data_IF_354375670459
#
_entry.id   IF_354375670459
#
_cell.length_a   1.000
_cell.length_b   1.000
_cell.length_c   1.000
_cell.angle_alpha   90.00
_cell.angle_beta   90.00
_cell.angle_gamma   90.00
#
_symmetry.space_group_name_H-M   'P 1'
#
loop_
_entity.id
_entity.type
_entity.pdbx_description
1 polymer ?
#
# COMPACT_ATOMS: atom_id res chain seq x y z
N UNK A 1 -13.53 28.38 -19.42
CA UNK A 1 -13.86 27.22 -17.87
C UNK A 1 -12.48 26.37 -17.78
N UNK A 2 -12.07 26.03 -19.03
CA UNK A 2 -11.12 24.41 -18.85
C UNK A 2 -9.42 25.27 -18.69
N UNK A 3 -9.34 26.33 -18.94
CA UNK A 3 -8.17 27.18 -18.97
C UNK A 3 -7.65 27.60 -17.48
N UNK A 4 -8.64 27.92 -16.85
CA UNK A 4 -8.92 28.41 -15.10
C UNK A 4 -7.92 27.21 -14.49
N UNK A 5 -8.98 25.92 -14.71
CA UNK A 5 -8.55 24.56 -13.81
C UNK A 5 -6.82 24.46 -14.30
N UNK A 6 -6.58 24.62 -15.57
CA UNK A 6 -4.81 24.00 -15.34
C UNK A 6 -4.00 25.57 -14.85
N UNK A 7 -4.43 26.33 -14.36
CA UNK A 7 -3.53 27.42 -13.80
C UNK A 7 -3.32 27.49 -12.39
N UNK A 8 -5.03 27.20 -11.63
CA UNK A 8 -4.29 26.62 -10.36
C UNK A 8 -3.83 25.60 -9.84
N UNK A 9 -3.89 24.58 -10.79
CA UNK A 9 -3.11 23.49 -10.43
C UNK A 9 -1.80 23.38 -10.86
N UNK A 10 -1.09 24.48 -11.69
CA UNK A 10 0.52 24.80 -11.58
C UNK A 10 0.98 25.44 -10.66
N UNK A 11 -0.13 26.85 -10.06
CA UNK A 11 -0.19 27.52 -9.07
C UNK A 11 0.10 26.93 -7.85
N UNK A 12 -0.29 25.56 -7.81
CA UNK A 12 -0.81 25.11 -6.45
C UNK A 12 0.48 24.13 -6.68
N UNK A 13 1.02 23.32 -7.15
CA UNK A 13 2.23 22.38 -7.35
C UNK A 13 3.25 23.17 -7.14
N UNK A 14 3.54 24.53 -7.36
CA UNK A 14 4.93 25.15 -7.03
C UNK A 14 4.85 25.32 -5.68
N UNK A 15 3.60 25.91 -5.10
CA UNK A 15 3.64 26.58 -3.68
C UNK A 15 3.88 25.08 -2.90
N UNK A 16 3.88 23.82 -3.07
CA UNK A 16 3.63 22.46 -2.48
C UNK A 16 5.01 22.12 -2.77
N UNK A 17 5.59 22.26 -3.89
CA UNK A 17 6.99 22.29 -3.93
C UNK A 17 7.66 23.00 -3.02
N UNK A 18 7.57 24.27 -3.23
CA UNK A 18 8.49 25.24 -1.91
C UNK A 18 8.00 24.84 -0.54
N UNK A 19 6.92 24.21 -0.53
CA UNK A 19 6.68 23.68 1.38
C UNK A 19 7.35 22.57 1.21
N UNK A 20 7.28 21.48 0.31
CA UNK A 20 8.16 20.45 0.41
C UNK A 20 9.88 20.62 0.74
N UNK A 21 10.14 21.30 -0.02
CA UNK A 21 11.46 21.99 0.08
C UNK A 21 11.97 22.68 1.28
N UNK A 22 11.10 23.24 2.13
CA UNK A 22 11.34 24.10 3.54
C UNK A 22 10.90 22.44 4.74
N UNK A 23 9.75 21.56 4.52
CA UNK A 23 10.41 20.76 5.43
C UNK A 23 11.54 19.45 5.26
N UNK A 24 12.32 19.57 4.36
CA UNK A 24 13.36 19.04 3.88
C UNK A 24 14.52 20.18 5.12
N UNK A 25 14.39 20.98 5.31
CA UNK A 25 15.42 21.41 6.62
C UNK A 25 15.34 21.27 7.92
N UNK A 26 14.69 20.46 8.32
CA UNK A 26 13.82 19.95 9.62
C UNK A 26 15.51 18.64 10.08
N UNK A 27 16.41 18.96 10.12
CA UNK A 27 17.34 18.50 10.62
C UNK A 27 17.54 17.86 12.65
N UNK A 28 16.45 17.18 12.66
CA UNK A 28 16.39 16.83 14.76
C UNK A 28 17.74 15.99 14.98
N UNK A 29 18.03 16.66 15.87
CA UNK A 29 19.15 16.43 16.50
C UNK A 29 18.62 14.93 16.75
N UNK A 30 19.66 13.78 16.60
CA UNK A 30 19.79 12.40 17.34
C UNK A 30 20.26 11.90 18.24
N UNK A 31 19.13 11.17 19.16
CA UNK A 31 19.43 10.46 19.91
C UNK A 31 19.63 8.82 19.06
N UNK A 32 20.90 8.40 19.68
CA UNK A 32 21.29 6.94 18.72
C UNK A 32 20.21 6.08 19.06
N UNK A 33 18.89 5.88 18.05
CA UNK A 33 17.96 4.76 18.09
C UNK A 33 18.10 3.59 17.56
N UNK A 34 17.47 2.77 17.51
CA UNK A 34 17.57 1.16 17.39
C UNK A 34 17.58 1.08 15.32
N UNK A 35 16.69 2.51 14.75
CA UNK A 35 16.88 2.86 13.83
C UNK A 35 18.34 3.19 12.91
N UNK A 36 19.48 3.48 13.53
CA UNK A 36 20.44 3.96 13.41
C UNK A 36 21.73 2.72 13.49
N UNK A 37 20.80 2.06 14.41
CA UNK A 37 21.93 0.48 14.84
C UNK A 37 21.32 -0.53 13.38
N UNK A 38 20.03 -0.23 13.01
CA UNK A 38 19.83 -1.04 11.49
C UNK A 38 20.42 -0.04 10.45
N UNK A 39 20.78 0.21 10.15
CA UNK A 39 21.03 1.49 9.39
C UNK A 39 22.50 0.84 8.76
N UNK A 40 23.30 0.61 9.83
CA UNK A 40 24.55 0.18 9.71
C UNK A 40 24.54 -0.91 8.41
N UNK A 41 23.60 -1.65 8.73
CA UNK A 41 23.54 -2.90 7.59
C UNK A 41 22.65 -2.53 6.46
N UNK A 42 21.87 -1.76 6.57
CA UNK A 42 21.07 -1.17 5.30
C UNK A 42 21.83 -0.14 4.16
N UNK A 43 22.34 0.75 4.99
CA UNK A 43 23.34 1.59 3.78
C UNK A 43 23.45 1.74 2.21
N UNK A 44 23.91 1.20 1.96
CA UNK A 44 24.54 0.40 0.84
C UNK A 44 23.19 -0.06 -0.23
N UNK A 45 22.14 -0.42 0.44
CA UNK A 45 20.68 -1.19 0.10
C UNK A 45 19.83 -0.17 0.01
N UNK A 46 19.39 0.83 0.88
CA UNK A 46 18.89 1.98 0.70
C UNK A 46 18.44 2.26 -0.48
N UNK A 47 17.26 3.03 -0.79
CA UNK A 47 16.76 3.56 -2.03
C UNK A 47 16.73 4.63 -2.13
N UNK A 48 17.24 5.37 -3.15
CA UNK A 48 17.62 6.58 -3.78
C UNK A 48 16.51 7.39 -3.69
N UNK A 49 15.99 8.00 -3.08
CA UNK A 49 14.55 9.34 -2.89
C UNK A 49 14.72 9.86 -3.68
N UNK A 50 16.17 10.56 -3.55
CA UNK A 50 16.50 12.07 -4.67
C UNK A 50 16.46 11.44 -5.85
N UNK A 51 16.98 10.96 -6.31
CA UNK A 51 17.11 10.38 -7.74
C UNK A 51 15.89 10.40 -8.19
N UNK A 52 15.06 9.10 -7.74
CA UNK A 52 13.83 8.79 -8.30
C UNK A 52 12.65 9.96 -8.11
N UNK A 53 12.67 10.38 -7.17
CA UNK A 53 12.12 11.96 -6.63
C UNK A 53 12.13 13.40 -7.81
N UNK A 54 13.61 13.10 -8.32
CA UNK A 54 14.05 14.19 -9.18
C UNK A 54 13.41 13.95 -10.85
N UNK A 55 13.51 12.57 -11.28
CA UNK A 55 13.23 12.07 -12.04
C UNK A 55 11.35 11.88 -12.42
N UNK A 56 10.51 11.85 -11.37
CA UNK A 56 9.24 11.68 -11.42
C UNK A 56 8.80 12.87 -11.39
N UNK A 57 9.58 13.83 -11.08
CA UNK A 57 8.91 15.69 -11.12
C UNK A 57 9.54 15.78 -12.49
N UNK A 58 10.50 15.58 -12.81
CA UNK A 58 10.80 15.67 -14.49
C UNK A 58 9.92 15.28 -15.84
N UNK A 59 9.19 14.03 -15.43
CA UNK A 59 8.50 12.96 -16.17
C UNK A 59 6.95 13.99 -16.22
N UNK A 60 6.64 14.17 -14.72
CA UNK A 60 5.23 15.22 -14.16
C UNK A 60 5.38 15.81 -15.19
N UNK A 61 6.14 17.14 -14.97
CA UNK A 61 6.23 18.68 -15.76
C UNK A 61 6.05 18.06 -17.09
N UNK A 62 6.63 17.24 -17.99
CA UNK A 62 6.42 16.95 -19.34
C UNK A 62 5.15 16.14 -19.73
N UNK A 63 4.71 15.74 -18.72
CA UNK A 63 3.33 15.10 -19.39
C UNK A 63 2.44 16.35 -19.21
N UNK A 64 2.45 17.42 -18.01
CA UNK A 64 0.81 18.19 -17.63
C UNK A 64 1.76 19.17 -19.22
N UNK A 65 3.00 19.51 -19.83
CA UNK A 65 3.10 20.22 -20.67
C UNK A 65 2.62 19.87 -22.00
N UNK A 66 2.15 18.61 -22.10
CA UNK A 66 1.75 18.02 -23.47
C UNK A 66 0.27 17.79 -23.83
N UNK A 67 -0.06 17.57 -22.50
CA UNK A 67 -1.45 17.66 -22.26
C UNK A 67 -2.22 16.80 -23.06
N UNK A 68 -1.53 15.50 -22.93
CA UNK A 68 -1.83 14.50 -23.95
C UNK A 68 -3.61 13.79 -23.56
N UNK A 69 -3.98 13.71 -22.87
CA UNK A 69 -5.57 13.71 -21.93
C UNK A 69 -6.65 14.39 -22.83
N UNK A 70 -6.08 15.85 -23.17
CA UNK A 70 -6.99 16.92 -23.23
C UNK A 70 -7.30 16.59 -25.27
N UNK A 71 -6.90 15.25 -25.45
CA UNK A 71 -7.56 15.11 -26.86
C UNK A 71 -8.46 14.12 -27.12
N UNK A 72 -8.11 13.49 -25.76
CA UNK A 72 -9.36 11.81 -25.88
C UNK A 72 -10.63 12.53 -25.46
N UNK A 73 -11.29 11.07 -25.66
CA UNK A 73 -12.99 11.51 -25.46
C UNK A 73 -12.93 10.80 -23.91
N UNK A 74 -14.39 10.80 -23.35
CA UNK A 74 -14.44 10.27 -22.55
C UNK A 74 -14.06 8.61 -22.51
N UNK A 75 -14.45 7.78 -23.48
CA UNK A 75 -14.28 7.04 -23.76
C UNK A 75 -12.99 6.01 -24.11
N UNK A 76 -12.52 7.05 -24.50
CA UNK A 76 -10.92 6.51 -25.12
C UNK A 76 -10.15 6.92 -23.59
N UNK A 77 -10.47 7.61 -22.68
CA UNK A 77 -9.30 7.62 -21.33
C UNK A 77 -9.48 6.54 -20.77
N UNK A 78 -11.25 6.00 -20.60
CA UNK A 78 -11.54 5.07 -19.82
C UNK A 78 -10.80 3.56 -20.45
N UNK A 79 -10.63 3.27 -22.03
CA UNK A 79 -10.08 2.47 -22.28
C UNK A 79 -8.78 2.35 -22.42
N UNK A 80 -8.34 3.52 -22.05
CA UNK A 80 -6.49 3.56 -22.13
C UNK A 80 -5.50 2.97 -20.84
N UNK A 81 -6.83 3.00 -19.46
CA UNK A 81 -6.68 2.39 -18.46
C UNK A 81 -7.30 1.05 -18.91
N UNK A 82 -7.82 0.62 -19.16
CA UNK A 82 -7.79 -0.94 -19.70
C UNK A 82 -7.20 -1.53 -20.42
N UNK A 83 -6.67 -1.37 -21.18
CA UNK A 83 -5.63 -1.54 -22.19
C UNK A 83 -4.48 -1.43 -21.14
N UNK A 84 -3.83 -0.43 -20.46
CA UNK A 84 -2.98 -0.73 -20.02
C UNK A 84 -3.09 -1.81 -18.81
N UNK A 85 -4.02 -2.24 -18.29
CA UNK A 85 -4.10 -3.05 -17.48
C UNK A 85 -3.82 -4.68 -17.74
N UNK A 86 -4.46 -4.46 -19.03
CA UNK A 86 -4.26 -6.18 -20.05
C UNK A 86 -2.90 -5.99 -20.36
N UNK A 87 -2.05 -4.81 -20.87
CA UNK A 87 -0.75 -5.25 -21.23
C UNK A 87 0.06 -5.71 -19.82
N UNK A 88 -0.23 -4.70 -18.53
CA UNK A 88 0.24 -5.17 -17.23
C UNK A 88 -0.03 -6.84 -17.55
N UNK A 89 -1.09 -7.25 -17.42
CA UNK A 89 -1.36 -9.02 -17.25
C UNK A 89 -0.77 -9.53 -18.98
N UNK A 90 -0.67 -9.11 -20.14
CA UNK A 90 0.29 -9.78 -21.12
C UNK A 90 1.75 -9.88 -20.49
N UNK A 91 2.46 -8.42 -19.79
CA UNK A 91 3.71 -8.51 -19.31
C UNK A 91 3.75 -9.77 -18.21
N UNK A 92 3.03 -9.75 -17.39
CA UNK A 92 3.36 -10.50 -16.11
C UNK A 92 3.34 -12.44 -17.09
N UNK A 93 1.87 -12.34 -17.77
CA UNK A 93 1.98 -13.73 -18.27
C UNK A 93 3.42 -14.15 -18.70
N UNK A 94 4.09 -13.57 -20.19
CA UNK A 94 5.30 -13.38 -20.77
C UNK A 94 6.48 -13.88 -19.87
N UNK A 95 6.68 -13.15 -18.48
CA UNK A 95 7.45 -13.50 -17.27
C UNK A 95 7.49 -14.47 -16.79
N UNK A 96 6.49 -15.26 -16.89
CA UNK A 96 5.98 -16.43 -15.88
C UNK A 96 6.51 -17.42 -17.28
N UNK A 97 6.01 -17.39 -18.34
CA UNK A 97 6.20 -18.05 -19.25
C UNK A 97 7.45 -18.56 -20.10
N UNK A 98 8.19 -17.41 -19.60
CA UNK A 98 9.91 -17.13 -19.59
C UNK A 98 10.40 -18.30 -18.52
N UNK A 99 10.07 -17.55 -17.40
CA UNK A 99 10.58 -18.68 -16.12
C UNK A 99 10.46 -19.77 -16.41
N UNK A 100 9.11 -20.14 -16.52
CA UNK A 100 8.86 -21.90 -16.70
C UNK A 100 9.37 -22.54 -17.86
N UNK A 101 9.98 -21.96 -19.24
CA UNK A 101 10.47 -22.32 -20.03
C UNK A 101 11.90 -22.60 -19.49
N UNK A 102 12.51 -22.06 -18.90
CA UNK A 102 13.98 -21.59 -18.30
C UNK A 102 14.19 -22.83 -17.61
N UNK A 103 12.99 -23.03 -16.69
CA UNK A 103 13.26 -24.04 -15.58
C UNK A 103 12.87 -25.40 -16.16
N UNK A 104 12.47 -25.53 -17.43
CA UNK A 104 11.64 -27.23 -17.54
C UNK A 104 13.33 -27.94 -17.93
N UNK A 105 13.00 -28.85 -17.09
CA UNK A 105 14.47 -29.74 -16.91
C UNK A 105 14.23 -30.65 -18.47
N UNK A 106 13.39 -30.72 -18.93
CA UNK A 106 12.84 -31.29 -20.37
C UNK A 106 12.87 -31.21 -21.64
N UNK A 107 13.94 -29.69 -21.51
CA UNK A 107 14.29 -28.82 -22.69
C UNK A 107 15.56 -29.09 -22.76
N UNK A 108 16.56 -29.43 -24.02
CA UNK A 108 17.82 -29.70 -24.28
C UNK A 108 18.77 -28.19 -24.26
N UNK A 109 17.35 -27.24 -24.97
CA UNK A 109 18.30 -25.98 -24.56
C UNK A 109 16.91 -24.72 -24.22
N UNK A 110 16.95 -24.58 -23.36
CA UNK A 110 15.65 -23.87 -22.49
C UNK A 110 16.31 -22.34 -22.82
N UNK A 111 17.66 -21.81 -22.90
CA UNK A 111 17.92 -20.63 -23.20
C UNK A 111 16.73 -19.97 -24.98
N UNK A 112 17.47 -21.54 -25.64
CA UNK A 112 16.96 -21.18 -27.04
C UNK A 112 15.48 -21.05 -27.03
N UNK A 113 14.98 -21.94 -26.43
CA UNK A 113 13.38 -21.65 -26.51
C UNK A 113 12.84 -20.64 -25.98
N UNK A 114 13.23 -19.98 -24.68
CA UNK A 114 13.07 -19.22 -24.41
C UNK A 114 12.76 -17.89 -25.65
N UNK A 115 13.67 -17.57 -26.24
CA UNK A 115 14.15 -16.56 -26.97
C UNK A 115 12.89 -15.74 -27.46
N UNK A 116 12.32 -16.02 -28.48
CA UNK A 116 11.11 -15.65 -28.54
C UNK A 116 9.83 -15.25 -27.62
N UNK A 117 9.53 -16.25 -26.36
CA UNK A 117 9.35 -15.37 -25.44
C UNK A 117 9.91 -13.89 -25.13
N UNK A 118 10.91 -14.25 -25.30
CA UNK A 118 11.82 -12.94 -24.36
C UNK A 118 11.71 -11.65 -24.97
N UNK A 119 11.73 -11.58 -26.67
CA UNK A 119 11.33 -10.82 -27.73
C UNK A 119 10.29 -10.54 -27.20
N UNK A 120 8.85 -11.16 -27.43
CA UNK A 120 7.53 -10.44 -27.28
C UNK A 120 7.54 -9.90 -26.02
N UNK A 121 8.14 -10.61 -24.74
CA UNK A 121 8.07 -10.24 -23.56
C UNK A 121 8.81 -8.56 -23.55
N UNK A 122 9.95 -8.10 -24.38
CA UNK A 122 10.68 -6.96 -24.80
C UNK A 122 9.47 -6.11 -25.12
N UNK A 123 8.92 -6.43 -26.32
CA UNK A 123 8.18 -5.85 -26.84
C UNK A 123 7.17 -5.09 -26.03
N UNK A 124 6.56 -6.10 -25.39
CA UNK A 124 5.46 -5.58 -24.44
C UNK A 124 5.61 -4.58 -23.25
N UNK A 125 6.74 -4.70 -22.81
CA UNK A 125 7.29 -3.92 -21.55
C UNK A 125 7.83 -2.39 -22.62
N UNK A 126 8.14 -2.28 -23.89
CA UNK A 126 8.03 -1.00 -24.07
C UNK A 126 7.16 -0.36 -24.48
N UNK A 127 5.82 -0.88 -24.79
CA UNK A 127 4.65 -0.70 -25.09
C UNK A 127 4.19 -0.42 -24.23
N UNK A 128 4.23 -0.58 -22.80
CA UNK A 128 3.97 -0.88 -21.51
C UNK A 128 4.48 0.63 -20.71
N UNK A 129 5.43 0.75 -21.20
CA UNK A 129 5.97 2.20 -20.64
C UNK A 129 5.98 3.50 -21.62
N UNK A 130 5.21 3.00 -22.74
CA UNK A 130 4.61 4.38 -23.96
C UNK A 130 3.33 4.61 -23.40
N UNK A 131 2.04 3.51 -22.94
CA UNK A 131 0.95 3.76 -22.39
C UNK A 131 1.10 4.26 -20.83
N UNK A 132 2.17 3.88 -19.91
CA UNK A 132 2.33 3.95 -18.53
C UNK A 132 1.88 5.62 -18.12
N UNK A 133 2.14 6.47 -18.68
CA UNK A 133 2.44 7.94 -18.76
C UNK A 133 0.86 8.98 -18.94
N UNK A 134 0.18 8.23 -19.86
CA UNK A 134 -1.10 8.04 -19.88
C UNK A 134 -1.78 7.77 -19.30
N UNK A 135 -1.82 6.72 -18.92
CA UNK A 135 -3.06 5.91 -17.75
C UNK A 135 -2.65 6.33 -16.36
N UNK A 136 -1.80 6.92 -16.02
CA UNK A 136 -1.46 7.89 -14.85
C UNK A 136 -2.49 9.32 -15.05
N UNK A 137 -1.84 9.87 -16.02
CA UNK A 137 -2.56 10.87 -15.57
C UNK A 137 -4.26 10.69 -15.99
N UNK A 138 -4.73 9.52 -16.68
CA UNK A 138 -5.92 9.66 -16.65
C UNK A 138 -6.45 9.04 -15.48
N UNK A 139 -5.78 8.38 -14.67
CA UNK A 139 -6.44 7.75 -13.10
C UNK A 139 -5.94 9.02 -12.18
N UNK A 140 -5.38 9.74 -12.37
CA UNK A 140 -4.96 11.22 -11.40
C UNK A 140 -6.60 11.87 -11.99
N UNK A 141 -6.76 12.72 -12.69
CA UNK A 141 -7.85 13.02 -13.26
C UNK A 141 -9.04 12.69 -12.56
N UNK A 142 -9.31 10.87 -13.21
CA UNK A 142 -10.34 10.19 -12.61
C UNK A 142 -10.85 10.49 -10.94
N UNK A 143 -9.54 10.32 -9.85
CA UNK A 143 -9.37 10.17 -8.60
C UNK A 143 -9.61 12.00 -8.19
N UNK A 144 -9.10 12.58 -9.07
CA UNK A 144 -8.93 14.44 -8.16
C UNK A 144 -10.77 14.82 -8.72
N UNK A 145 -11.46 14.36 -9.76
CA UNK A 145 -12.61 14.69 -9.89
C UNK A 145 -13.45 14.02 -8.81
N UNK A 146 -13.66 13.07 -8.47
CA UNK A 146 -14.51 12.26 -7.47
C UNK A 146 -13.69 12.97 -5.98
N UNK A 147 -12.64 13.58 -5.73
CA UNK A 147 -12.11 14.01 -4.40
C UNK A 147 -12.64 15.39 -4.63
N UNK A 148 -12.89 16.05 -5.87
CA UNK A 148 -13.67 17.28 -6.17
C UNK A 148 -15.02 17.46 -5.60
N UNK A 149 -15.70 16.67 -6.02
CA UNK A 149 -17.09 16.01 -5.58
C UNK A 149 -17.33 15.89 -3.72
N UNK A 150 -16.52 15.09 -3.20
CA UNK A 150 -16.09 15.41 -1.98
C UNK A 150 -16.18 16.56 -1.51
N UNK A 151 -15.56 17.52 -1.85
CA UNK A 151 -15.32 18.32 -1.04
C UNK A 151 -14.25 18.97 -0.17
N UNK A 152 -13.56 17.87 -0.28
CA UNK A 152 -12.27 18.00 0.34
C UNK A 152 -10.92 18.64 -0.31
N UNK A 153 -11.29 19.65 -1.04
CA UNK A 153 -10.53 20.55 -1.94
C UNK A 153 -10.21 21.69 -1.52
N UNK A 154 -9.42 22.37 -1.89
CA UNK A 154 -8.67 23.94 -1.54
C UNK A 154 -9.44 24.70 -2.99
N UNK A 155 -10.22 25.61 -3.10
CA UNK A 155 -10.63 26.45 -4.42
C UNK A 155 -11.11 25.85 -5.56
N UNK A 156 -11.68 24.64 -4.89
CA UNK A 156 -12.60 23.77 -6.26
C UNK A 156 -11.97 22.57 -7.04
N UNK A 157 -10.44 22.26 -6.36
CA UNK A 157 -9.69 21.26 -6.41
C UNK A 157 -9.10 20.61 -5.65
N UNK A 158 -8.59 19.45 -5.45
CA UNK A 158 -8.02 18.28 -4.38
C UNK A 158 -6.78 19.16 -3.89
N UNK A 159 -7.04 18.69 -2.80
CA UNK A 159 -5.30 19.97 -1.97
C UNK A 159 -5.27 18.78 -0.82
N UNK A 160 -3.74 17.67 -1.17
CA UNK A 160 -3.16 18.51 -2.17
C UNK A 160 -3.61 17.97 -3.78
N UNK A 161 -2.81 18.25 -4.63
CA UNK A 161 -3.24 17.77 -6.03
C UNK A 161 -2.90 16.26 -6.11
N UNK A 162 -3.78 15.46 -6.39
CA UNK A 162 -3.82 13.94 -7.15
C UNK A 162 -2.20 13.56 -7.85
N UNK A 163 -1.02 13.42 -7.46
CA UNK A 163 -0.50 13.25 -8.33
C UNK A 163 0.65 11.62 -7.58
N UNK A 164 0.74 10.75 -9.05
CA UNK A 164 1.52 9.77 -8.91
C UNK A 164 1.81 8.85 -9.97
N UNK A 165 3.20 7.99 -9.94
CA UNK A 165 3.78 7.61 -11.26
C UNK A 165 4.00 5.78 -10.50
N UNK A 166 3.53 4.89 -11.73
CA UNK A 166 3.56 3.81 -11.33
C UNK A 166 5.11 3.30 -11.51
N UNK A 167 5.60 2.55 -10.38
CA UNK A 167 7.34 2.41 -10.24
C UNK A 167 7.53 1.01 -9.80
N UNK A 168 8.73 0.37 -9.90
CA UNK A 168 9.33 -0.41 -8.94
C UNK A 168 9.55 -0.33 -7.44
N UNK A 169 8.51 -0.57 -6.31
CA UNK A 169 8.56 -0.62 -5.45
C UNK A 169 9.67 -1.13 -4.39
N UNK A 170 9.75 -0.21 -3.84
CA UNK A 170 11.45 -0.67 -2.83
C UNK A 170 10.90 -1.73 -1.93
N UNK A 171 11.77 -2.22 -1.10
CA UNK A 171 11.36 -3.70 -0.46
C UNK A 171 11.68 -2.60 1.20
N UNK A 172 10.56 -3.02 1.74
CA UNK A 172 10.88 -2.28 3.42
C UNK A 172 11.01 -3.05 4.10
N UNK A 173 12.61 -3.33 4.86
CA UNK A 173 12.74 -4.04 6.09
C UNK A 173 12.15 -2.86 7.33
N UNK A 174 11.65 -4.33 7.75
CA UNK A 174 10.59 -3.78 9.08
C UNK A 174 11.06 -4.48 10.38
N UNK A 175 11.25 -3.63 11.26
CA UNK A 175 12.17 -3.90 12.44
C UNK A 175 10.99 -3.91 13.83
N UNK A 176 10.81 -5.19 14.23
CA UNK A 176 9.96 -5.03 15.45
C UNK A 176 10.84 -5.94 16.44
N UNK A 177 10.64 -5.12 17.96
CA UNK A 177 11.11 -5.84 19.05
C UNK A 177 10.68 -7.25 19.33
N UNK A 178 11.32 -8.41 19.96
CA UNK A 178 10.86 -9.74 19.76
C UNK A 178 9.94 -9.98 20.74
N UNK A 179 9.52 -9.05 21.98
CA UNK A 179 8.83 -9.08 23.26
C UNK A 179 7.71 -8.37 23.18
N UNK A 180 7.69 -7.61 22.07
CA UNK A 180 5.85 -7.22 21.54
C UNK A 180 6.11 -6.83 20.23
N UNK A 181 4.80 -6.98 19.82
CA UNK A 181 4.36 -7.14 18.16
C UNK A 181 4.37 -5.37 17.80
N UNK A 182 5.05 -4.82 17.47
CA UNK A 182 5.07 -3.23 17.55
C UNK A 182 6.35 -3.09 16.01
N UNK A 183 6.33 -2.15 14.92
CA UNK A 183 7.26 -1.65 14.34
C UNK A 183 7.83 -0.70 14.96
N UNK A 184 9.37 -0.85 14.96
CA UNK A 184 10.11 0.05 16.28
C UNK A 184 10.72 0.45 14.61
N UNK A 185 11.13 0.19 13.63
CA UNK A 185 11.75 0.83 12.34
C UNK A 185 11.19 0.28 10.96
N UNK A 186 11.50 1.34 10.19
CA UNK A 186 11.22 0.69 8.74
C UNK A 186 11.57 1.52 7.73
N UNK A 187 12.62 0.20 6.86
CA UNK A 187 13.84 1.36 6.33
C UNK A 187 13.33 0.78 4.92
N UNK A 188 13.77 1.66 3.45
CA UNK A 188 13.59 1.40 2.37
C UNK A 188 14.18 0.91 1.61
N UNK A 189 14.76 -0.41 1.08
CA UNK A 189 16.10 -0.45 0.17
C UNK A 189 15.62 -0.92 -1.14
N UNK A 190 16.30 -1.25 -1.57
CA UNK A 190 16.64 -1.25 -3.22
C UNK A 190 15.48 -2.11 -4.10
N UNK A 191 14.60 -1.76 -4.73
CA UNK A 191 13.64 -2.54 -5.18
C UNK A 191 14.15 -4.03 -6.07
N UNK A 192 16.05 -3.64 -6.73
CA UNK A 192 16.68 -5.00 -6.97
C UNK A 192 17.13 -6.07 -6.01
N UNK A 193 16.78 -5.77 -4.77
CA UNK A 193 17.30 -6.30 -3.66
C UNK A 193 17.09 -8.37 -4.23
N UNK A 194 18.04 -9.05 -4.21
CA UNK A 194 17.29 -10.00 -4.39
C UNK A 194 16.97 -11.25 -3.34
N UNK A 195 15.95 -12.26 -3.04
CA UNK A 195 15.59 -12.57 -1.87
C UNK A 195 16.94 -13.28 -1.44
N UNK A 196 17.79 -13.42 -1.80
CA UNK A 196 19.06 -13.96 -0.81
C UNK A 196 19.56 -13.31 0.15
N UNK A 197 19.96 -11.89 -0.92
CA UNK A 197 20.40 -11.00 -0.16
C UNK A 197 19.48 -10.51 1.08
N UNK A 198 18.07 -10.23 0.35
CA UNK A 198 16.75 -9.96 1.61
C UNK A 198 16.60 -10.79 2.97
N UNK A 199 17.30 -12.37 2.68
CA UNK A 199 17.51 -13.03 3.81
C UNK A 199 18.32 -13.37 4.50
N UNK A 200 19.79 -12.67 3.90
CA UNK A 200 20.19 -12.51 4.63
C UNK A 200 20.78 -11.43 5.54
N UNK A 201 20.23 -10.53 4.92
CA UNK A 201 19.91 -9.12 5.78
C UNK A 201 19.14 -9.44 6.74
N UNK A 202 17.64 -10.04 6.61
CA UNK A 202 17.13 -10.31 8.05
C UNK A 202 17.94 -10.83 8.91
N UNK A 203 18.37 -11.67 8.55
CA UNK A 203 19.21 -13.12 9.46
C UNK A 203 20.27 -12.12 10.17
N UNK A 204 21.18 -11.50 9.67
CA UNK A 204 21.88 -10.44 9.81
C UNK A 204 21.78 -9.51 10.92
N UNK A 205 20.59 -8.85 11.01
CA UNK A 205 19.81 -8.09 11.64
C UNK A 205 19.74 -8.72 12.78
N UNK A 206 18.64 -9.42 12.82
CA UNK A 206 18.10 -10.42 13.96
C UNK A 206 19.35 -10.65 15.00
N UNK A 207 20.24 -11.50 14.32
CA UNK A 207 21.56 -11.97 15.04
C UNK A 207 22.25 -10.78 16.25
N UNK A 208 22.53 -9.84 15.43
CA UNK A 208 23.34 -8.98 15.66
C UNK A 208 22.88 -7.91 16.68
N UNK A 209 21.43 -7.48 16.43
CA UNK A 209 20.37 -6.64 17.30
C UNK A 209 19.43 -7.20 18.46
N UNK A 210 19.27 -8.48 18.16
CA UNK A 210 17.82 -9.23 19.02
C UNK A 210 17.00 -8.69 18.76
N UNK A 211 16.56 -8.56 17.70
CA UNK A 211 15.34 -8.33 16.94
C UNK A 211 14.82 -9.21 15.74
N UNK A 212 13.30 -8.74 15.54
CA UNK A 212 12.79 -9.77 14.51
C UNK A 212 12.31 -8.82 13.65
N UNK A 213 12.46 -9.12 11.81
CA UNK A 213 13.17 -8.87 10.77
C UNK A 213 12.24 -9.15 9.94
N UNK A 214 11.67 -8.20 8.86
CA UNK A 214 11.14 -8.68 8.03
C UNK A 214 11.20 -8.10 6.73
N UNK A 215 11.64 -8.57 5.51
CA UNK A 215 11.93 -7.85 4.40
C UNK A 215 10.70 -8.41 3.45
N UNK A 216 10.16 -6.97 3.19
CA UNK A 216 8.55 -7.37 2.36
C UNK A 216 8.59 -6.02 1.26
N UNK A 217 7.31 -6.78 0.18
CA UNK A 217 7.10 -5.86 -0.93
C UNK A 217 6.17 -4.89 -0.11
N UNK A 218 6.49 -3.71 -0.63
CA UNK A 218 5.12 -2.69 -0.68
C UNK A 218 4.41 -2.31 -1.77
N UNK A 219 2.84 -2.21 -1.39
CA UNK A 219 2.06 -1.38 -2.38
C UNK A 219 1.85 -0.45 -3.28
N UNK A 220 2.29 0.74 -2.10
CA UNK A 220 2.15 1.83 -2.41
C UNK A 220 3.47 2.86 -1.33
N UNK A 221 3.68 3.86 -1.88
CA UNK A 221 4.41 4.65 -0.88
C UNK A 221 4.17 6.18 -1.20
N UNK A 222 3.84 6.91 0.01
CA UNK A 222 3.54 8.29 0.00
C UNK A 222 4.76 9.23 -0.22
N UNK A 223 5.75 9.27 -1.38
CA UNK A 223 6.11 10.34 -1.42
C UNK A 223 5.53 11.06 -2.45
N UNK A 224 5.69 12.36 -2.96
CA UNK A 224 5.00 13.40 -3.92
C UNK A 224 6.15 13.60 -5.30
N UNK A 225 5.55 13.00 -6.54
CA UNK A 225 4.51 12.08 -6.59
C UNK A 225 4.28 11.03 -5.89
N UNK A 226 3.15 10.37 -5.87
CA UNK A 226 3.45 8.89 -5.06
C UNK A 226 4.24 8.16 -5.84
N UNK A 227 4.72 6.58 -5.06
CA UNK A 227 5.42 6.05 -5.79
C UNK A 227 3.48 4.48 -5.43
N UNK A 228 3.55 4.17 -7.23
CA UNK A 228 2.04 2.77 -6.66
C UNK A 228 2.78 1.80 -7.81
N UNK A 229 2.60 0.51 -7.03
CA UNK A 229 2.63 -0.68 -7.79
C UNK A 229 2.66 -0.93 -8.96
N UNK A 230 2.68 -1.87 -9.71
CA UNK A 230 1.76 -2.14 -11.12
C UNK A 230 0.57 -2.97 -10.73
N UNK A 231 -0.29 -2.99 -11.58
CA UNK A 231 -0.85 -4.03 -10.39
C UNK A 231 -2.24 -4.31 -12.27
N UNK A 232 -2.76 -5.51 -12.25
CA UNK A 232 -3.90 -5.56 -13.29
C UNK A 232 -5.36 -5.35 -12.30
N UNK A 233 -5.36 -4.91 -11.21
CA UNK A 233 -6.65 -4.64 -10.47
C UNK A 233 -6.68 -3.47 -10.48
N UNK A 234 -7.80 -2.92 -11.36
CA UNK A 234 -8.63 -1.63 -10.76
C UNK A 234 -8.59 -1.06 -9.74
N UNK A 235 -9.41 -2.23 -9.27
CA UNK A 235 -9.69 -1.66 -8.15
C UNK A 235 -9.03 -1.92 -6.92
N UNK A 236 -7.77 -2.00 -6.94
CA UNK A 236 -7.27 -2.65 -6.19
C UNK A 236 -6.21 -0.83 -6.18
N UNK A 237 -5.83 -0.59 -7.89
CA UNK A 237 -5.20 0.89 -8.04
C UNK A 237 -5.86 1.99 -7.30
N UNK A 238 -7.02 2.27 -7.73
CA UNK A 238 -8.19 3.33 -7.29
C UNK A 238 -8.00 3.42 -5.76
N UNK A 239 -8.57 1.81 -5.10
CA UNK A 239 -8.08 2.35 -3.73
C UNK A 239 -6.59 2.97 -2.84
N UNK A 240 -5.86 2.33 -3.25
CA UNK A 240 -4.43 2.33 -3.32
C UNK A 240 -3.97 3.80 -3.43
N UNK A 241 -4.50 4.24 -4.95
CA UNK A 241 -4.03 6.01 -5.29
C UNK A 241 -4.85 6.75 -4.03
N UNK A 242 -6.15 6.42 -3.95
CA UNK A 242 -6.75 7.19 -3.03
C UNK A 242 -5.73 7.19 -1.51
N UNK A 243 -5.53 5.76 -0.84
CA UNK A 243 -5.07 5.57 0.42
C UNK A 243 -4.27 6.56 0.42
N UNK A 244 -3.14 6.69 -0.61
CA UNK A 244 -2.13 7.05 -0.52
C UNK A 244 -1.74 8.85 -0.64
N UNK A 245 -3.26 9.51 -0.87
CA UNK A 245 -3.97 10.44 -1.24
C UNK A 245 -4.13 10.90 -0.32
N UNK A 246 -4.53 10.27 0.58
CA UNK A 246 -4.99 10.51 2.54
C UNK A 246 -4.00 10.69 2.77
N UNK A 247 -2.86 9.98 2.93
CA UNK A 247 -1.27 10.29 3.82
C UNK A 247 -1.23 12.05 3.64
N UNK A 248 -1.30 12.32 2.11
CA UNK A 248 -0.84 13.55 1.50
C UNK A 248 -1.95 14.67 2.46
N UNK A 249 -2.70 14.40 2.36
CA UNK A 249 -3.96 14.97 3.39
C UNK A 249 -3.57 15.69 4.52
N UNK A 250 -3.65 14.13 5.55
CA UNK A 250 -2.93 14.22 6.34
C UNK A 250 -1.41 14.59 7.13
N UNK A 251 -0.59 14.73 5.90
CA UNK A 251 0.43 15.42 6.46
C UNK A 251 0.52 17.13 6.54
N UNK A 252 -0.55 17.55 6.13
CA UNK A 252 -0.88 19.24 6.85
C UNK A 252 -1.55 19.15 8.14
N UNK A 253 -1.49 18.19 8.52
CA UNK A 253 -2.43 18.24 10.17
C UNK A 253 -2.47 17.28 10.97
N UNK A 254 -2.94 17.56 12.69
CA UNK A 254 -2.25 17.18 13.56
C UNK A 254 -1.40 15.55 13.28
N UNK A 255 -3.24 14.85 12.93
CA UNK A 255 -2.79 13.38 12.83
C UNK A 255 -1.53 12.79 11.72
N UNK A 256 -1.27 13.48 10.58
CA UNK A 256 -0.16 13.20 9.90
C UNK A 256 1.01 13.69 10.06
N UNK A 257 1.19 14.57 11.22
CA UNK A 257 2.61 15.81 11.46
C UNK A 257 3.22 13.96 13.31
N UNK A 258 2.20 13.76 13.27
CA UNK A 258 2.52 12.88 13.89
C UNK A 258 2.78 11.31 13.54
N UNK A 259 2.79 11.27 12.73
CA UNK A 259 2.54 9.81 12.07
C UNK A 259 3.75 9.15 12.64
N UNK A 260 4.80 9.41 12.84
CA UNK A 260 5.88 8.62 13.06
C UNK A 260 6.23 9.25 14.42
N UNK A 261 5.27 9.62 15.50
CA UNK A 261 5.71 10.13 16.83
C UNK A 261 5.41 8.40 17.73
N UNK A 262 4.19 7.80 17.51
CA UNK A 262 3.91 6.72 18.32
C UNK A 262 3.59 5.95 17.35
N UNK A 263 3.18 4.30 17.38
CA UNK A 263 2.56 2.98 17.03
C UNK A 263 1.15 3.63 17.11
N UNK A 264 0.59 4.21 17.95
CA UNK A 264 -1.07 4.23 18.43
C UNK A 264 -1.29 5.38 16.91
N UNK A 265 -0.65 6.45 16.96
CA UNK A 265 -0.89 7.64 15.85
C UNK A 265 -0.70 7.01 14.37
N UNK A 266 0.25 6.20 14.22
CA UNK A 266 0.27 5.81 13.03
C UNK A 266 -0.80 4.45 12.63
N UNK A 267 -1.07 3.73 13.84
CA UNK A 267 -2.60 3.06 13.61
C UNK A 267 -3.45 3.82 13.54
N UNK A 268 -3.72 4.79 13.96
CA UNK A 268 -4.85 5.68 13.17
C UNK A 268 -5.01 6.21 11.95
N UNK A 269 -3.68 6.05 11.61
CA UNK A 269 -3.40 7.13 10.52
C UNK A 269 -3.90 6.06 9.22
N UNK A 270 -3.31 4.79 9.40
CA UNK A 270 -3.30 4.01 8.57
C UNK A 270 -4.64 3.31 8.26
N UNK A 271 -5.27 3.11 9.42
CA UNK A 271 -6.66 2.91 9.83
C UNK A 271 -8.01 3.95 9.10
N UNK A 272 -7.24 5.19 9.33
CA UNK A 272 -8.65 6.33 8.37
C UNK A 272 -7.97 6.27 6.57
N UNK A 273 -6.73 6.21 6.62
CA UNK A 273 -6.00 5.91 4.97
C UNK A 273 -7.27 4.71 4.43
N UNK A 274 -7.19 3.47 5.01
CA UNK A 274 -8.16 2.43 4.70
C UNK A 274 -8.95 2.51 4.52
N UNK A 275 -9.78 3.40 5.71
CA UNK A 275 -11.39 3.77 4.98
C UNK A 275 -11.42 4.35 3.83
N UNK A 276 -10.91 5.78 4.23
CA UNK A 276 -11.27 6.69 2.60
C UNK A 276 -10.71 6.31 1.36
N UNK A 277 -9.33 5.42 1.41
CA UNK A 277 -9.13 4.54 0.47
C UNK A 277 -9.85 3.80 -0.48
N UNK A 278 -10.73 2.99 0.89
CA UNK A 278 -11.71 1.98 0.06
C UNK A 278 -12.88 2.59 -0.55
N UNK A 279 -13.09 3.41 0.35
CA UNK A 279 -15.07 4.28 0.19
C UNK A 279 -15.01 5.70 -1.32
N UNK A 280 -13.59 6.06 -1.32
CA UNK A 280 -13.63 7.15 -2.26
C UNK A 280 -12.74 6.19 -3.51
N UNK A 281 -11.89 5.10 -3.40
CA UNK A 281 -11.86 4.15 -4.59
C UNK A 281 -12.70 3.33 -5.30
N UNK A 282 -13.83 3.38 -4.42
CA UNK A 282 -14.93 2.62 -4.66
C UNK A 282 -16.13 3.29 -5.61
N UNK A 283 -15.98 4.80 -5.05
CA UNK A 283 -16.50 5.91 -5.95
C UNK A 283 -16.08 5.86 -7.14
N UNK A 284 -14.77 5.95 -7.06
CA UNK A 284 -14.14 6.38 -8.40
C UNK A 284 -14.46 4.66 -9.41
N UNK A 285 -14.20 3.55 -9.22
CA UNK A 285 -14.77 2.57 -9.67
C UNK A 285 -16.23 2.68 -10.12
N UNK A 286 -17.18 2.71 -9.44
CA UNK A 286 -18.50 3.60 -9.74
C UNK A 286 -18.77 4.41 -11.02
N UNK A 287 -17.85 5.55 -10.52
CA UNK A 287 -17.76 6.23 -11.70
C UNK A 287 -17.50 5.95 -12.99
N UNK A 288 -16.73 5.79 -13.54
CA UNK A 288 -15.37 5.48 -14.14
C UNK A 288 -15.30 3.59 -14.68
N UNK A 289 -15.58 3.29 -14.22
CA UNK A 289 -14.92 1.75 -14.11
C UNK A 289 -16.19 0.59 -13.54
N UNK A 290 -17.54 0.65 -14.25
CA UNK A 290 -18.72 0.31 -12.77
C UNK A 290 -18.67 -1.52 -13.36
N UNK A 291 -18.09 -1.58 -14.54
CA UNK A 291 -17.92 -3.44 -14.50
C UNK A 291 -17.15 -3.91 -13.52
N UNK A 292 -16.03 -3.32 -12.88
CA UNK A 292 -15.38 -3.35 -11.62
C UNK A 292 -15.53 -3.04 -10.69
N UNK A 293 -16.76 -2.78 -9.92
CA UNK A 293 -17.36 -2.98 -8.89
C UNK A 293 -17.23 -4.42 -8.10
N UNK A 294 -16.57 -4.49 -7.37
CA UNK A 294 -16.94 -5.49 -6.43
C UNK A 294 -18.35 -5.97 -6.04
N UNK A 295 -18.68 -7.12 -5.92
CA UNK A 295 -19.80 -7.44 -5.66
C UNK A 295 -20.35 -7.35 -3.80
N UNK A 296 -21.54 -6.64 -3.69
CA UNK A 296 -21.44 -6.39 -2.45
C UNK A 296 -21.62 -7.99 -1.68
N UNK A 297 -20.84 -7.68 -0.27
CA UNK A 297 -20.43 -9.12 0.55
C UNK A 297 -22.56 -9.40 0.31
N UNK A 298 -21.90 -10.87 -0.03
CA UNK A 298 -23.38 -11.64 -0.21
C UNK A 298 -24.23 -11.23 1.41
N UNK A 299 -25.10 -10.48 1.50
CA UNK A 299 -26.02 -10.63 3.47
C UNK A 299 -26.05 -12.05 2.86
N UNK A 300 -25.97 -12.53 4.41
CA UNK A 300 -25.96 -13.54 4.91
C UNK A 300 -27.95 -13.94 4.98
N UNK A 301 -28.39 -14.10 3.95
CA UNK A 301 -30.18 -14.18 4.04
C UNK A 301 -29.87 -15.50 5.27
N UNK A 302 -30.65 -15.06 6.24
CA UNK A 302 -30.63 -16.00 7.39
C UNK A 302 -32.27 -16.41 6.97
N UNK A 303 -32.57 -16.91 6.23
CA UNK A 303 -33.68 -17.47 6.16
C UNK A 303 -33.46 -18.81 4.53
N UNK A 304 -32.75 -19.76 5.39
CA UNK A 304 -32.69 -20.83 4.18
C UNK A 304 -32.41 -22.10 4.95
N UNK A 305 -33.32 -22.55 5.97
CA UNK A 305 -33.64 -24.16 6.76
C UNK A 305 -33.20 -24.72 5.43
N UNK A 306 -31.87 -25.04 5.28
CA UNK A 306 -31.60 -26.52 4.24
C UNK A 306 -30.33 -26.61 5.24
N UNK A 307 -30.04 -27.96 6.08
CA UNK A 307 -28.35 -27.93 6.40
C UNK A 307 -27.95 -28.13 4.95
N UNK A 308 -27.08 -27.79 4.48
CA UNK A 308 -26.25 -28.37 3.82
C UNK A 308 -25.38 -29.31 4.59
N UNK A 309 -24.83 -30.80 3.87
CA UNK A 309 -23.72 -31.42 4.51
C UNK A 309 -22.56 -30.92 4.71
N UNK A 310 -22.20 -31.25 6.06
CA UNK A 310 -20.70 -30.71 6.98
C UNK A 310 -19.52 -31.08 5.30
N UNK A 311 -19.46 -30.24 4.90
CA UNK A 311 -17.80 -30.36 4.17
C UNK A 311 -16.90 -29.62 5.46
N UNK A 312 -15.81 -30.11 5.47
CA UNK A 312 -14.63 -29.92 6.40
C UNK A 312 -14.56 -27.78 6.38
N UNK A 313 -14.93 -27.51 7.08
CA UNK A 313 -15.09 -25.67 6.89
C UNK A 313 -14.03 -25.38 6.04
N UNK A 314 -13.77 -24.58 5.22
CA UNK A 314 -12.65 -24.37 3.90
C UNK A 314 -11.66 -23.44 4.90
N UNK A 315 -10.35 -23.69 4.60
CA UNK A 315 -9.46 -22.84 5.56
C UNK A 315 -9.46 -21.36 5.11
N UNK A 316 -10.12 -20.66 6.07
CA UNK A 316 -10.44 -19.16 6.07
C UNK A 316 -8.64 -18.37 6.87
N UNK A 317 -8.16 -18.12 5.92
CA UNK A 317 -7.02 -17.35 6.27
C UNK A 317 -7.14 -16.06 7.30
N UNK A 318 -8.18 -15.37 7.09
CA UNK A 318 -8.07 -14.19 8.21
C UNK A 318 -8.71 -14.61 9.39
N UNK A 319 -9.56 -15.72 9.47
CA UNK A 319 -9.80 -16.13 10.95
C UNK A 319 -8.21 -17.08 11.66
N UNK A 320 -7.17 -17.47 10.73
CA UNK A 320 -6.51 -18.30 11.06
C UNK A 320 -5.13 -17.35 11.53
N UNK A 321 -5.01 -16.27 10.33
CA UNK A 321 -4.08 -15.07 10.75
C UNK A 321 -4.40 -14.52 12.16
N UNK A 322 -5.91 -13.98 12.16
CA UNK A 322 -6.33 -13.44 13.67
C UNK A 322 -5.74 -14.23 14.58
N UNK A 323 -6.33 -15.72 14.70
CA UNK A 323 -5.66 -16.03 15.78
C UNK A 323 -4.16 -16.77 16.75
N UNK A 324 -3.99 -16.49 15.12
CA UNK A 324 -2.28 -16.94 15.07
C UNK A 324 -1.67 -15.58 15.59
N UNK A 325 -2.49 -14.60 15.42
CA UNK A 325 -1.49 -13.07 16.13
C UNK A 325 -1.94 -13.27 17.32
N UNK A 326 -3.88 -13.49 18.02
CA UNK A 326 -4.01 -13.35 19.35
C UNK A 326 -3.00 -14.25 20.55
N UNK A 327 -3.10 -15.59 19.97
CA UNK A 327 -2.41 -16.27 20.71
C UNK A 327 -0.37 -15.93 20.57
N UNK A 328 -0.30 -15.20 19.78
CA UNK A 328 0.71 -14.80 19.66
C UNK A 328 1.71 -13.59 20.51
N UNK A 329 0.81 -12.56 20.82
CA UNK A 329 0.56 -12.01 21.75
C UNK A 329 0.50 -12.26 23.07
N UNK A 330 -0.50 -12.94 23.51
CA UNK A 330 -0.69 -13.93 24.51
C UNK A 330 0.95 -14.40 25.37
N UNK A 331 1.06 -14.89 24.43
CA UNK A 331 2.75 -15.33 24.61
C UNK A 331 3.68 -14.64 24.89
N UNK A 332 3.28 -13.46 24.42
CA UNK A 332 4.74 -12.21 24.07
C UNK A 332 4.51 -11.87 25.40
N UNK A 333 3.28 -11.56 25.96
CA UNK A 333 2.89 -10.84 27.16
C UNK A 333 3.24 -11.94 28.14
N UNK A 334 3.00 -13.10 28.18
CA UNK A 334 3.80 -14.36 29.35
C UNK A 334 5.29 -14.39 28.86
N UNK A 335 6.36 -13.34 28.33
CA UNK A 335 7.24 -12.87 28.44
C UNK A 335 8.14 -14.72 27.29
N UNK A 336 7.02 -15.32 26.70
CA UNK A 336 7.59 -16.61 26.29
C UNK A 336 7.88 -16.64 24.49
N UNK A 337 8.50 -15.70 24.44
CA UNK A 337 9.68 -15.21 23.26
C UNK A 337 9.62 -16.06 22.24
N UNK A 338 9.75 -17.27 22.65
CA UNK A 338 11.05 -18.50 21.37
C UNK A 338 9.41 -18.99 21.48
N UNK A 339 8.30 -19.50 22.33
CA UNK A 339 7.37 -20.16 22.46
C UNK A 339 6.15 -19.44 21.22
N UNK A 340 6.67 -18.15 21.35
CA UNK A 340 5.34 -17.44 20.58
C UNK A 340 6.10 -17.39 18.48
N UNK A 341 7.79 -17.50 18.75
CA UNK A 341 8.03 -17.48 17.12
C UNK A 341 7.85 -18.83 16.96
N UNK A 342 8.45 -20.21 17.49
CA UNK A 342 7.80 -21.61 17.03
C UNK A 342 6.35 -21.66 16.98
N UNK A 343 5.68 -21.18 17.86
CA UNK A 343 4.31 -21.07 17.48
C UNK A 343 3.78 -20.09 16.14
N UNK A 344 4.56 -19.04 16.12
CA UNK A 344 4.51 -18.83 14.39
C UNK A 344 4.97 -19.02 13.53
N UNK A 345 6.40 -19.37 13.45
CA UNK A 345 6.52 -20.78 12.50
C UNK A 345 5.77 -22.17 12.31
N UNK A 346 5.11 -22.58 13.40
CA UNK A 346 4.48 -23.60 13.03
C UNK A 346 2.76 -23.27 11.99
N UNK A 347 2.32 -21.95 12.51
CA UNK A 347 1.27 -21.62 11.82
C UNK A 347 1.84 -21.35 10.38
N UNK A 348 3.07 -20.77 9.94
CA UNK A 348 3.32 -20.67 8.51
C UNK A 348 3.35 -22.16 8.10
N UNK A 349 3.69 -22.51 8.49
CA UNK A 349 3.81 -24.37 7.55
C UNK A 349 2.39 -24.71 7.77
N UNK A 350 0.91 -24.49 8.53
CA UNK A 350 0.03 -24.67 8.09
C UNK A 350 -0.81 -23.80 7.10
N UNK A 351 0.03 -22.86 6.96
CA UNK A 351 -0.71 -22.34 5.63
C UNK A 351 0.10 -22.20 4.27
N UNK A 352 1.49 -22.86 4.41
CA UNK A 352 1.79 -23.57 3.33
C UNK A 352 0.90 -24.84 2.83
N UNK A 353 0.76 -25.85 3.92
CA UNK A 353 0.06 -26.63 3.48
C UNK A 353 -1.37 -26.20 3.07
N UNK A 354 -2.30 -25.05 3.20
CA UNK A 354 -3.37 -24.81 2.87
C UNK A 354 -3.36 -23.79 1.60
N UNK A 355 -2.24 -23.50 0.94
CA UNK A 355 -2.17 -23.55 -0.60
C UNK A 355 -1.16 -21.73 -0.40
N UNK A 356 -1.15 -21.65 1.08
CA UNK A 356 -0.56 -19.83 1.19
C UNK A 356 1.35 -19.77 1.06
N UNK A 357 1.86 -20.74 -0.33
CA UNK A 357 2.85 -21.12 -0.09
C UNK A 357 4.19 -19.76 -0.15
N UNK A 358 2.99 -18.75 -0.56
CA UNK A 358 4.08 -17.45 -1.19
C UNK A 358 4.18 -16.50 0.25
N UNK A 359 3.99 -17.15 1.43
CA UNK A 359 3.97 -16.34 3.37
C UNK A 359 5.62 -17.42 3.40
N UNK A 360 6.55 -16.43 2.78
CA UNK A 360 8.30 -16.78 3.28
C UNK A 360 8.06 -17.39 4.98
N UNK A 361 7.22 -15.75 5.64
CA UNK A 361 7.75 -15.72 7.34
C UNK A 361 6.65 -15.65 8.19
N UNK A 362 6.30 -15.98 9.29
CA UNK A 362 5.38 -15.19 9.98
C UNK A 362 6.04 -14.87 11.15
N UNK A 363 6.15 -13.82 12.12
CA UNK A 363 7.09 -13.31 13.15
C UNK A 363 6.29 -11.79 13.46
N UNK A 364 6.90 -10.99 14.96
CA UNK A 364 6.78 -10.38 15.10
C UNK A 364 6.57 -9.02 14.23
N UNK A 365 7.57 -8.70 13.46
CA UNK A 365 7.92 -7.75 12.02
C UNK A 365 6.52 -8.06 10.95
N UNK A 366 6.25 -9.33 11.03
CA UNK A 366 5.12 -9.96 9.98
C UNK A 366 3.94 -8.76 10.40
N UNK A 367 3.45 -9.40 11.57
CA UNK A 367 2.32 -8.91 12.08
C UNK A 367 2.57 -7.28 12.64
N UNK A 368 3.49 -6.71 12.90
CA UNK A 368 3.82 -5.22 12.86
C UNK A 368 3.85 -4.42 11.81
N UNK A 369 3.98 -4.95 10.67
CA UNK A 369 3.59 -4.58 9.59
C UNK A 369 1.86 -4.56 9.10
N UNK A 370 1.72 -5.72 8.52
CA UNK A 370 0.73 -6.02 8.36
C UNK A 370 -1.16 -6.05 9.12
N UNK A 371 -0.79 -6.01 10.51
CA UNK A 371 -1.75 -5.65 11.25
C UNK A 371 -2.09 -4.22 11.59
N UNK A 372 -1.31 -3.07 10.75
CA UNK A 372 -1.43 -1.81 10.54
C UNK A 372 -2.33 -1.68 9.91
N UNK A 373 -2.31 -2.47 8.38
CA UNK A 373 -3.32 -2.39 7.02
C UNK A 373 -4.12 -2.85 7.45
N UNK A 374 -4.75 -3.63 8.57
CA UNK A 374 -6.33 -4.30 8.86
C UNK A 374 -7.27 -3.70 9.20
N UNK A 375 -7.62 -2.98 8.14
CA UNK A 375 -8.90 -1.91 8.28
C UNK A 375 -10.40 -2.50 8.24
N UNK A 376 -10.29 -3.86 8.74
CA UNK A 376 -11.32 -4.68 8.44
C UNK A 376 -11.55 -5.31 9.72
N UNK A 377 -12.95 -5.09 10.65
CA UNK A 377 -13.42 -6.03 12.15
C UNK A 377 -12.61 -6.87 12.29
N UNK A 378 -12.19 -8.22 11.03
CA UNK A 378 -12.32 -9.19 11.74
C UNK A 378 -10.84 -9.44 10.95
N UNK A 379 -9.96 -8.78 10.52
CA UNK A 379 -8.51 -8.65 9.96
C UNK A 379 -6.97 -9.33 11.26
N UNK A 380 -6.20 -9.06 10.48
CA UNK A 380 -4.56 -9.62 11.58
C UNK A 380 -4.34 -8.86 12.22
N UNK A 381 -4.89 -7.98 13.06
CA UNK A 381 -4.40 -6.97 13.67
C UNK A 381 -4.68 -7.15 15.46
N UNK A 382 -4.91 -8.69 16.04
CA UNK A 382 -5.37 -9.12 17.44
C UNK A 382 -6.77 -8.36 17.82
N UNK A 383 -6.21 -7.81 18.93
CA UNK A 383 -7.25 -7.00 19.90
C UNK A 383 -7.14 -5.95 19.39
N UNK A 384 -7.86 -5.20 18.46
CA UNK A 384 -7.80 -3.92 17.92
C UNK A 384 -8.67 -2.50 17.89
N UNK A 385 -8.62 -2.05 19.43
CA UNK A 385 -9.34 -1.32 19.95
C UNK A 385 -9.22 0.55 18.62
N UNK A 386 -7.74 0.31 18.57
CA UNK A 386 -7.69 1.73 17.61
C UNK A 386 -8.35 1.82 16.57
N UNK A 387 -8.30 0.55 15.46
CA UNK A 387 -9.73 0.67 14.24
C UNK A 387 -10.99 0.32 14.55
N UNK A 388 -11.37 -0.71 15.40
CA UNK A 388 -12.72 -0.10 16.16
C UNK A 388 -13.04 0.86 16.40
N UNK A 389 -12.59 1.74 17.19
CA UNK A 389 -12.79 3.00 17.29
C UNK A 389 -13.07 4.35 16.53
N UNK A 390 -12.10 3.84 15.22
CA UNK A 390 -12.16 4.70 14.07
C UNK A 390 -12.70 4.24 13.16
N UNK A 391 -13.50 3.13 12.99
CA UNK A 391 -14.83 2.63 11.88
C UNK A 391 -15.98 3.04 12.88
N UNK A 392 -16.04 2.73 14.17
CA UNK A 392 -17.55 3.33 14.64
C UNK A 392 -17.37 5.15 14.49
N UNK A 393 -16.45 5.98 14.21
CA UNK A 393 -16.36 6.92 13.95
C UNK A 393 -16.72 7.47 12.38
N UNK A 394 -16.25 6.52 11.09
CA UNK A 394 -16.58 6.19 10.63
C UNK A 394 -18.30 5.79 10.44
N UNK A 395 -18.37 4.89 11.26
CA UNK A 395 -20.27 4.72 11.20
C UNK A 395 -20.92 6.08 11.20
N UNK A 396 -20.86 6.64 12.09
CA UNK A 396 -21.19 7.79 12.42
C UNK A 396 -20.92 9.09 11.56
N UNK A 397 -20.36 9.21 10.86
CA UNK A 397 -19.94 10.19 9.42
C UNK A 397 -21.45 10.72 8.51
N UNK A 398 -21.36 11.10 7.67
CA UNK A 398 -22.44 11.47 6.53
C UNK A 398 -21.39 10.76 6.05
N UNK A 399 -20.27 10.94 5.38
CA UNK A 399 -19.40 10.76 4.14
C UNK A 399 -17.97 10.91 4.48
N UNK A 400 -17.43 10.54 3.96
CA UNK A 400 -15.90 10.18 3.29
C UNK A 400 -15.11 11.77 4.27
N UNK A 401 -15.52 12.48 3.34
CA UNK A 401 -15.40 13.96 4.07
C UNK A 401 -15.16 14.43 5.41
N UNK A 402 -16.14 14.27 5.74
CA UNK A 402 -16.68 14.85 7.32
C UNK A 402 -15.85 13.67 7.99
N UNK A 403 -15.70 12.70 8.05
CA UNK A 403 -15.17 11.67 8.40
C UNK A 403 -13.74 11.92 8.78
N UNK A 404 -12.74 12.03 7.45
CA UNK A 404 -11.66 12.52 7.48
C UNK A 404 -11.41 13.75 8.31
N UNK A 405 -11.82 14.75 7.84
CA UNK A 405 -12.22 16.59 8.88
C UNK A 405 -12.14 15.76 10.08
N UNK A 406 -13.06 15.32 10.59
CA UNK A 406 -12.71 14.98 12.01
C UNK A 406 -11.37 14.24 12.28
N UNK A 407 -11.19 12.90 11.81
CA UNK A 407 -10.21 12.02 12.29
C UNK A 407 -8.42 13.09 11.94
N UNK A 408 -8.45 13.75 11.07
CA UNK A 408 -7.41 14.95 10.85
C UNK A 408 -6.90 15.49 12.28
N UNK A 409 -7.34 15.91 13.07
CA UNK A 409 -7.03 16.66 14.14
C UNK A 409 -6.95 15.33 15.59
N UNK A 410 -7.17 13.86 15.36
CA UNK A 410 -6.77 12.97 17.04
C UNK A 410 -5.79 12.44 16.36
N UNK A 411 -5.36 12.78 17.96
CA UNK A 411 -3.38 11.99 17.78
C UNK A 411 -3.35 11.09 18.36
N UNK A 412 -4.99 10.26 19.34
CA UNK A 412 -4.92 9.56 20.13
C UNK A 412 -6.16 8.25 20.57
N UNK A 413 -6.18 7.40 21.34
CA UNK A 413 -7.02 6.64 20.65
C UNK A 413 -8.39 7.08 21.86
N UNK A 414 -7.73 7.89 22.84
CA UNK A 414 -8.97 8.75 23.74
C UNK A 414 -9.43 9.85 22.84
N UNK A 415 -8.88 10.44 22.41
CA UNK A 415 -9.09 11.78 20.85
C UNK A 415 -10.28 10.75 20.03
N UNK A 416 -10.36 9.66 19.50
CA UNK A 416 -10.67 8.62 19.19
C UNK A 416 -12.08 8.48 19.23
N UNK A 417 -12.02 7.98 20.66
CA UNK A 417 -13.32 7.67 21.50
C UNK A 417 -14.41 9.20 21.81
N UNK A 418 -13.65 10.29 22.50
CA UNK A 418 -13.88 11.57 22.51
C UNK A 418 -14.93 12.06 21.43
N UNK A 419 -14.45 11.66 19.96
CA UNK A 419 -15.75 12.18 18.44
C UNK A 419 -16.99 11.00 18.89
N UNK A 420 -16.93 9.89 19.42
CA UNK A 420 -18.11 9.14 19.22
C UNK A 420 -19.24 9.65 20.63
N UNK A 421 -18.58 10.10 21.49
CA UNK A 421 -18.99 10.63 22.58
C UNK A 421 -19.99 12.14 22.16
N UNK A 422 -19.77 12.96 21.16
CA UNK A 422 -19.88 14.13 20.42
C UNK A 422 -21.01 13.87 19.34
#
# INVERSE_FOLDING_TARGET
>A
MKTLVRVRILGSLAILLLALSLLLTASATQILDLQDRVQRFTRPLEFDYLTWTTRALGKKLGQFGLGATSFLTAEARDQVVLDYLELVREVDRLKEDVGRTLADPNLDDPQLAAESISEELQTARERLEELKPVAETVLQENVALVLEETGLGLGGAPFPPVAFQFSEMPVALIISPRDVIRQEASLQLDPGLSLEDQIDLETNVEQELDVSALAVGIGGLSTYPTMIMESTSIAWLTETIVHEWTHHYLAFRPLGLRYAQSAETRSINETVAGIVGREIGRDVLASYYPDFLPDPPAETDLTSEIPPTPEPPAFDFRAEMRETRIRADELLAEGRIEEAEEYMDARRQLFWDNGYQHIRRINQAYFAFYGAYAASPRGEAGEDPIGEAVRQVWAQSQDSAEFLRKMAWVTSLDGVRALLDS
#
